data_IF_701681553775
#
_entry.id   IF_701681553775
#
_cell.length_a   1.000
_cell.length_b   1.000
_cell.length_c   1.000
_cell.angle_alpha   90.00
_cell.angle_beta   90.00
_cell.angle_gamma   90.00
#
_symmetry.space_group_name_H-M   'P 1'
#
loop_
_entity.id
_entity.type
_entity.pdbx_description
1 polymer ?
#
# COMPACT_ATOMS: atom_id res chain seq x y z
N UNK A 1 11.68 -2.71 27.83
CA UNK A 1 12.43 -1.52 27.33
C UNK A 1 11.62 -1.23 25.99
N UNK A 2 10.53 -0.14 25.36
CA UNK A 2 10.39 0.19 24.02
C UNK A 2 11.02 0.22 23.12
N UNK A 3 11.55 -0.63 22.48
CA UNK A 3 12.59 -0.27 21.46
C UNK A 3 12.92 0.87 20.64
N UNK A 4 14.02 2.03 20.65
CA UNK A 4 13.40 2.97 19.49
C UNK A 4 13.13 2.89 18.27
N UNK A 5 13.50 1.96 17.49
CA UNK A 5 12.83 1.61 16.40
C UNK A 5 11.64 1.46 16.34
N UNK A 6 10.79 0.64 16.74
CA UNK A 6 9.94 0.33 16.59
C UNK A 6 8.79 1.57 17.18
N UNK A 7 9.38 2.64 17.75
CA UNK A 7 8.51 4.00 18.11
C UNK A 7 8.64 4.78 16.49
N UNK A 8 9.58 4.80 16.22
CA UNK A 8 9.63 5.59 14.67
C UNK A 8 9.07 4.93 13.70
N UNK A 9 8.90 3.33 13.58
CA UNK A 9 8.00 3.02 12.67
C UNK A 9 6.40 3.20 12.98
N UNK A 10 6.39 3.09 14.29
CA UNK A 10 4.58 3.23 15.11
C UNK A 10 4.56 5.54 14.67
N UNK A 11 5.73 6.07 14.61
CA UNK A 11 5.26 7.45 14.26
C UNK A 11 5.19 7.47 12.75
N UNK A 12 6.02 6.80 12.30
CA UNK A 12 5.99 7.31 10.32
C UNK A 12 4.92 6.09 9.68
N UNK A 13 4.26 5.05 10.38
CA UNK A 13 2.58 4.81 10.61
C UNK A 13 1.70 5.66 10.34
N UNK A 14 1.45 6.76 11.55
CA UNK A 14 0.74 7.65 11.57
C UNK A 14 0.82 8.77 10.83
N UNK A 15 2.43 8.86 10.47
CA UNK A 15 2.44 9.89 9.35
C UNK A 15 1.37 9.54 8.20
N UNK A 16 1.94 7.87 7.62
CA UNK A 16 1.73 7.27 6.48
C UNK A 16 0.13 7.55 6.24
N UNK A 17 -0.82 7.49 7.54
CA UNK A 17 -1.87 7.46 8.22
C UNK A 17 -2.72 8.78 7.49
N UNK A 18 -2.17 9.94 8.24
CA UNK A 18 -2.24 11.12 8.10
C UNK A 18 -2.07 11.53 6.42
N UNK A 19 -0.82 11.16 5.82
CA UNK A 19 -0.69 11.20 4.33
C UNK A 19 -2.36 10.90 3.72
N UNK A 20 -2.18 9.92 3.57
CA UNK A 20 -3.32 9.03 3.10
C UNK A 20 -4.98 9.70 3.16
N UNK A 21 -5.21 9.87 4.45
CA UNK A 21 -6.49 11.09 4.65
C UNK A 21 -6.75 12.29 3.58
N UNK A 22 -4.81 12.70 3.81
CA UNK A 22 -4.70 13.51 2.86
C UNK A 22 -5.11 14.03 1.74
N UNK A 23 -4.41 12.69 0.98
CA UNK A 23 -4.38 12.02 -0.43
C UNK A 23 -6.39 11.80 -0.82
N UNK A 24 -7.60 11.36 0.33
CA UNK A 24 -8.92 11.20 -0.14
C UNK A 24 -9.22 12.54 -0.03
N UNK A 25 -8.88 13.61 0.61
CA UNK A 25 -9.45 14.79 0.78
C UNK A 25 -8.70 15.37 -1.09
N UNK A 26 -7.84 15.31 -1.47
CA UNK A 26 -7.46 15.68 -2.69
C UNK A 26 -8.18 15.26 -3.88
N UNK A 27 -8.50 13.56 -3.73
CA UNK A 27 -9.28 12.87 -4.82
C UNK A 27 -10.90 13.98 -4.88
N UNK A 28 -11.48 15.25 -4.42
CA UNK A 28 -12.74 15.61 -4.35
C UNK A 28 -13.22 15.67 -5.83
N UNK A 29 -14.41 15.67 -6.00
CA UNK A 29 -14.76 16.21 -7.33
C UNK A 29 -16.08 15.24 -7.53
N UNK A 30 -16.56 15.21 -9.20
CA UNK A 30 -17.74 14.82 -9.29
C UNK A 30 -17.46 12.91 -9.20
N UNK A 31 -18.68 12.31 -8.41
CA UNK A 31 -18.26 10.50 -8.41
C UNK A 31 -17.80 9.95 -9.45
N UNK A 32 -16.93 8.88 -9.33
CA UNK A 32 -16.52 7.91 -10.61
C UNK A 32 -16.02 7.19 -10.08
N UNK A 33 -16.18 5.52 -10.70
CA UNK A 33 -15.65 4.55 -10.24
C UNK A 33 -13.92 4.59 -10.05
N UNK A 34 -13.26 5.26 -11.07
CA UNK A 34 -11.54 5.41 -10.70
C UNK A 34 -11.30 6.20 -9.28
N UNK A 35 -11.67 7.03 -9.05
CA UNK A 35 -12.08 7.88 -7.53
C UNK A 35 -12.67 6.67 -6.67
N UNK A 36 -13.48 6.46 -6.75
CA UNK A 36 -13.80 5.46 -5.46
C UNK A 36 -12.96 4.47 -5.57
N UNK A 37 -12.47 3.94 -6.07
CA UNK A 37 -11.47 2.85 -5.82
C UNK A 37 -10.21 3.30 -5.10
N UNK A 38 -9.60 4.39 -5.41
CA UNK A 38 -8.37 5.02 -5.04
C UNK A 38 -8.93 5.59 -3.84
N UNK A 39 -9.46 6.20 -3.43
CA UNK A 39 -10.09 6.85 -2.18
C UNK A 39 -10.20 5.74 -1.29
N UNK A 40 -10.60 4.31 -1.56
CA UNK A 40 -11.08 3.35 -1.01
C UNK A 40 -9.34 2.70 -0.43
N UNK A 41 -8.51 3.02 -1.66
CA UNK A 41 -7.06 2.12 -1.17
C UNK A 41 -6.69 3.11 -0.29
N UNK A 42 -6.52 4.31 -0.27
CA UNK A 42 -6.29 5.06 0.34
C UNK A 42 -7.00 5.35 1.76
N UNK A 43 -8.37 4.84 2.45
CA UNK A 43 -8.90 4.97 3.57
C UNK A 43 -8.66 3.52 3.90
N UNK A 44 -8.11 2.47 3.48
CA UNK A 44 -7.63 1.17 3.64
C UNK A 44 -5.89 1.51 4.48
N UNK A 45 -5.18 2.36 3.62
CA UNK A 45 -3.71 2.67 3.91
C UNK A 45 -3.76 3.32 5.10
N UNK A 46 -4.89 4.22 5.21
CA UNK A 46 -5.36 5.34 6.53
C UNK A 46 -5.02 4.34 7.82
N UNK A 47 -6.46 3.49 7.67
CA UNK A 47 -6.73 2.25 8.94
C UNK A 47 -5.03 1.55 8.96
N UNK A 48 -4.60 1.19 7.98
CA UNK A 48 -3.26 0.27 7.97
C UNK A 48 -2.37 0.91 8.88
N UNK A 49 -2.25 1.85 8.67
CA UNK A 49 -1.12 2.93 9.21
C UNK A 49 -1.61 3.16 11.08
N UNK A 50 -2.83 3.80 11.62
CA UNK A 50 -3.08 3.58 12.35
C UNK A 50 -3.12 2.30 13.52
N UNK A 51 -3.25 0.67 12.72
CA UNK A 51 -3.54 0.00 12.99
C UNK A 51 -1.83 -0.86 13.50
N UNK A 52 -1.37 -0.35 11.93
CA UNK A 52 0.40 -0.66 12.72
C UNK A 52 1.01 0.24 13.78
N UNK A 53 0.73 1.70 13.44
CA UNK A 53 1.34 2.88 15.16
C UNK A 53 0.59 1.80 16.01
N UNK A 54 -0.59 1.14 16.77
CA UNK A 54 -0.93 0.29 17.35
C UNK A 54 0.06 -0.50 17.96
N UNK A 55 0.12 -1.44 17.08
CA UNK A 55 1.43 -3.05 17.08
C UNK A 55 2.42 -2.28 17.08
N UNK A 56 3.26 -1.60 16.34
CA UNK A 56 4.33 -0.83 17.15
C UNK A 56 4.86 -0.10 17.91
N UNK A 57 3.81 0.72 18.37
CA UNK A 57 3.86 2.04 19.39
C UNK A 57 3.37 1.48 20.88
N UNK A 58 2.77 0.17 21.28
CA UNK A 58 2.40 -0.04 22.10
C UNK A 58 2.80 -1.32 22.79
N UNK A 59 3.33 -1.48 23.94
CA UNK A 59 2.86 -2.62 24.78
C UNK A 59 2.30 -3.70 24.72
N UNK A 60 2.48 -4.32 23.86
CA UNK A 60 1.27 -5.54 23.59
C UNK A 60 1.81 -6.64 24.16
N UNK A 61 1.05 -7.38 24.93
CA UNK A 61 0.95 -9.28 25.03
C UNK A 61 1.29 -9.71 23.44
N UNK A 62 1.93 -11.31 23.32
CA UNK A 62 2.08 -11.43 22.15
C UNK A 62 0.93 -11.86 21.76
N UNK A 63 0.08 -12.39 22.03
CA UNK A 63 -1.06 -13.27 21.70
C UNK A 63 -1.89 -11.38 20.78
N UNK A 64 -1.80 -10.45 22.00
CA UNK A 64 -2.82 -9.24 20.89
C UNK A 64 -2.16 -8.82 20.24
N UNK A 65 -0.49 -8.58 20.24
CA UNK A 65 -0.42 -8.61 18.93
C UNK A 65 -0.35 -9.25 17.57
N UNK A 66 -0.52 -10.59 17.54
CA UNK A 66 -0.76 -11.64 17.30
C UNK A 66 -2.07 -11.54 16.52
N UNK A 67 -3.20 -10.87 17.08
CA UNK A 67 -4.51 -10.65 16.83
C UNK A 67 -4.90 -9.62 16.09
N UNK A 68 -3.79 -8.45 16.19
CA UNK A 68 -3.83 -7.19 15.43
C UNK A 68 -3.23 -7.62 14.20
N UNK A 69 -2.16 -8.66 14.26
CA UNK A 69 -1.69 -8.07 13.23
C UNK A 69 -2.44 -8.67 12.16
N UNK A 70 -3.39 -9.46 12.05
CA UNK A 70 -4.46 -10.77 11.01
C UNK A 70 -5.07 -9.45 10.43
N UNK A 71 -6.08 -8.49 11.07
CA UNK A 71 -6.57 -7.31 10.38
C UNK A 71 -5.71 -6.68 9.46
N UNK A 72 -4.31 -6.24 9.89
CA UNK A 72 -4.00 -5.53 9.54
C UNK A 72 -3.07 -6.59 8.16
N UNK A 73 -3.05 -7.37 8.12
CA UNK A 73 -2.80 -8.07 6.92
C UNK A 73 -3.92 -8.06 5.91
N UNK A 74 -5.20 -8.33 6.28
CA UNK A 74 -6.19 -8.36 5.36
C UNK A 74 -5.95 -6.82 4.85
N UNK A 75 -6.05 -5.80 5.71
CA UNK A 75 -6.35 -4.22 4.87
C UNK A 75 -5.11 -3.91 4.21
N UNK A 76 -3.56 -4.76 4.22
CA UNK A 76 -2.75 -4.78 3.19
C UNK A 76 -2.91 -5.23 1.73
N UNK A 77 -3.64 -6.16 2.35
CA UNK A 77 -4.08 -7.67 1.07
C UNK A 77 -4.67 -6.86 0.40
N UNK A 78 -5.77 -6.18 0.88
CA UNK A 78 -7.14 -5.13 0.13
C UNK A 78 -6.62 -4.47 -0.46
N UNK A 79 -5.43 -3.46 0.23
CA UNK A 79 -4.88 -2.29 -1.08
C UNK A 79 -4.32 -2.73 -1.60
N UNK A 80 -3.02 -3.88 -1.78
CA UNK A 80 -2.69 -4.40 -3.14
C UNK A 80 -4.09 -4.75 -4.16
N UNK A 81 -5.23 -5.93 -3.51
CA UNK A 81 -6.39 -5.71 -4.71
C UNK A 81 -6.82 -4.57 -5.64
N UNK A 82 -7.30 -3.85 -4.62
CA UNK A 82 -7.51 -2.24 -4.99
C UNK A 82 -6.66 -1.21 -5.88
N UNK A 83 -5.47 -1.30 -6.11
CA UNK A 83 -4.01 -1.21 -6.53
C UNK A 83 -4.33 -1.98 -8.41
N UNK A 84 -4.47 -3.20 -8.11
CA UNK A 84 -4.46 -4.05 -9.00
C UNK A 84 -5.87 -3.94 -10.33
N UNK A 85 -7.14 -3.76 -9.51
CA UNK A 85 -8.03 -3.36 -9.80
C UNK A 85 -8.30 -2.08 -10.58
N UNK A 86 -7.46 -1.03 -9.92
CA UNK A 86 -7.78 0.06 -10.95
C UNK A 86 -6.75 0.33 -12.06
N UNK A 87 -5.54 -0.50 -11.81
CA UNK A 87 -4.77 -0.71 -13.13
C UNK A 87 -5.73 -1.81 -14.21
N UNK A 88 -5.82 -2.55 -13.78
CA UNK A 88 -7.16 -3.36 -14.82
C UNK A 88 -8.48 -2.18 -15.30
N UNK A 89 -8.96 -1.48 -14.30
CA UNK A 89 -9.66 -0.48 -14.79
C UNK A 89 -9.34 0.44 -15.74
N UNK A 90 -8.66 0.91 -15.45
CA UNK A 90 -8.07 1.73 -16.32
C UNK A 90 -7.28 1.62 -17.81
N UNK A 91 -6.95 0.28 -17.69
CA UNK A 91 -6.38 -0.17 -18.74
C UNK A 91 -7.50 -0.80 -19.91
N UNK A 92 -8.30 -1.84 -19.59
CA UNK A 92 -9.53 -2.49 -19.65
C UNK A 92 -10.97 -1.91 -19.37
N UNK A 93 -11.32 -0.51 -18.92
CA UNK A 93 -12.55 -0.04 -18.91
C UNK A 93 -13.18 -0.20 -17.13
N UNK A 94 -14.02 0.57 -16.91
CA UNK A 94 -14.46 0.22 -15.18
C UNK A 94 -15.29 -1.03 -15.31
N UNK A 95 -16.20 -1.39 -16.74
CA UNK A 95 -17.33 -2.59 -16.73
C UNK A 95 -15.35 -3.83 -16.16
N UNK A 96 -14.33 -3.74 -16.53
CA UNK A 96 -13.64 -4.84 -16.40
C UNK A 96 -12.85 -4.63 -15.05
N UNK A 97 -13.26 -3.53 -14.68
CA UNK A 97 -12.48 -3.62 -13.36
C UNK A 97 -13.33 -4.00 -12.14
N UNK A 98 -15.09 -3.53 -12.84
CA UNK A 98 -15.79 -4.08 -11.47
C UNK A 98 -15.93 -5.49 -11.41
N UNK A 99 -15.45 -6.08 -12.49
CA UNK A 99 -16.13 -7.87 -12.84
C UNK A 99 -14.61 -8.10 -12.04
N UNK A 100 -13.56 -8.20 -12.06
CA UNK A 100 -12.33 -8.42 -11.24
C UNK A 100 -12.03 -8.30 -10.01
N UNK A 101 -13.07 -7.24 -9.25
CA UNK A 101 -12.79 -6.38 -8.23
C UNK A 101 -13.05 -7.75 -7.12
N UNK A 102 -14.16 -8.43 -7.18
CA UNK A 102 -14.77 -9.51 -6.19
C UNK A 102 -13.96 -10.73 -6.38
N UNK A 103 -12.92 -11.08 -6.80
CA UNK A 103 -12.01 -12.43 -7.35
C UNK A 103 -10.69 -11.71 -6.56
N UNK A 104 -10.24 -10.65 -6.91
CA UNK A 104 -9.02 -10.08 -6.35
C UNK A 104 -9.47 -9.76 -4.59
N UNK A 105 -10.47 -9.54 -4.09
CA UNK A 105 -10.85 -8.84 -2.80
C UNK A 105 -11.26 -9.92 -1.95
N UNK A 106 -11.50 -11.05 -2.25
CA UNK A 106 -11.90 -12.01 -1.70
C UNK A 106 -10.25 -13.16 -1.48
N UNK A 107 -9.57 -12.84 -2.90
CA UNK A 107 -8.21 -13.20 -2.61
C UNK A 107 -7.20 -13.22 -1.61
N UNK A 108 -7.13 -11.87 -2.04
CA UNK A 108 -6.65 -10.87 -0.52
C UNK A 108 -6.72 -11.52 0.82
N UNK A 109 -8.19 -11.40 1.89
CA UNK A 109 -8.04 -12.49 3.07
C UNK A 109 -7.48 -14.02 2.77
N UNK A 110 -7.96 -14.86 2.01
CA UNK A 110 -7.26 -15.97 1.33
C UNK A 110 -5.55 -16.24 1.37
N UNK A 111 -4.82 -15.17 0.70
CA UNK A 111 -3.77 -15.36 1.20
C UNK A 111 -3.24 -14.73 1.70
N UNK A 112 -4.10 -13.59 2.89
CA UNK A 112 -3.59 -13.17 4.46
C UNK A 112 -3.75 -14.42 5.31
N UNK A 113 -4.40 -15.13 4.97
CA UNK A 113 -4.77 -16.42 5.71
C UNK A 113 -3.89 -17.70 5.52
N UNK A 114 -3.63 -18.19 4.09
CA UNK A 114 -2.56 -18.90 3.45
C UNK A 114 -1.38 -18.85 3.88
N UNK A 115 -0.70 -17.68 4.00
CA UNK A 115 0.41 -17.12 4.46
C UNK A 115 0.75 -18.08 5.47
N UNK A 116 0.05 -17.51 6.55
CA UNK A 116 0.13 -17.97 7.88
C UNK A 116 0.06 -19.14 7.94
N UNK A 117 -0.28 -19.83 7.89
CA UNK A 117 -0.03 -21.49 7.70
C UNK A 117 1.17 -22.14 7.08
N UNK A 118 1.96 -21.78 6.22
CA UNK A 118 2.89 -21.61 5.98
C UNK A 118 4.56 -20.98 6.58
N UNK A 119 5.28 -22.04 7.13
CA UNK A 119 6.17 -21.37 7.90
C UNK A 119 7.36 -20.43 7.40
N UNK A 120 6.93 -19.94 6.10
CA UNK A 120 7.54 -18.66 4.86
C UNK A 120 6.15 -17.82 4.89
N UNK A 121 5.51 -17.45 5.53
CA UNK A 121 4.43 -17.12 5.19
C UNK A 121 4.23 -15.45 4.91
N UNK A 122 5.50 -14.72 5.31
CA UNK A 122 6.24 -13.32 4.46
C UNK A 122 6.24 -13.48 3.38
N UNK A 123 6.76 -14.49 2.59
CA UNK A 123 6.88 -14.62 1.31
C UNK A 123 5.72 -14.82 0.46
N UNK A 124 4.88 -15.72 0.59
CA UNK A 124 3.56 -15.66 0.20
C UNK A 124 3.33 -14.31 -0.15
N UNK A 125 2.76 -13.16 1.10
CA UNK A 125 2.42 -11.74 0.68
C UNK A 125 3.60 -11.27 -0.27
N UNK A 126 4.74 -11.52 -0.47
CA UNK A 126 5.74 -10.86 -0.97
C UNK A 126 5.27 -11.19 -2.35
N UNK A 127 5.09 -12.00 -2.48
CA UNK A 127 4.78 -12.75 -4.53
C UNK A 127 3.35 -11.95 -4.58
N UNK A 128 2.63 -12.12 -3.28
CA UNK A 128 0.91 -11.39 -4.25
C UNK A 128 1.36 -10.51 -4.34
N UNK A 129 1.90 -9.35 -3.46
CA UNK A 129 2.41 -8.21 -3.91
C UNK A 129 2.98 -7.82 -5.15
N UNK A 130 4.10 -8.31 -5.26
CA UNK A 130 5.16 -8.54 -6.24
C UNK A 130 4.21 -8.76 -7.82
N UNK A 131 3.53 -9.71 -8.11
CA UNK A 131 2.52 -10.31 -9.20
C UNK A 131 1.33 -9.28 -9.20
N UNK A 132 0.98 -8.33 -7.95
CA UNK A 132 0.12 -7.44 -8.39
C UNK A 132 0.67 -6.20 -9.03
N UNK A 133 2.09 -5.35 -8.22
CA UNK A 133 2.69 -4.28 -8.26
C UNK A 133 3.48 -4.31 -9.47
N UNK A 134 3.63 -5.51 -10.05
CA UNK A 134 4.77 -5.59 -11.59
C UNK A 134 3.97 -5.38 -12.36
N UNK A 135 2.18 -6.17 -12.49
CA UNK A 135 0.95 -6.23 -13.49
C UNK A 135 0.66 -4.84 -13.53
N UNK A 136 0.55 -4.34 -12.67
CA UNK A 136 0.04 -2.91 -12.40
C UNK A 136 1.21 -1.58 -12.85
N UNK A 137 2.79 -2.08 -12.65
CA UNK A 137 3.72 -1.41 -13.01
C UNK A 137 3.43 -1.12 -14.95
N UNK A 138 3.53 -2.41 -15.42
CA UNK A 138 3.82 -2.31 -16.71
C UNK A 138 2.89 -1.94 -17.75
N UNK A 139 0.90 -2.26 -16.38
CA UNK A 139 -0.17 -1.72 -17.16
C UNK A 139 0.05 0.25 -17.32
N UNK A 140 0.59 0.82 -15.97
CA UNK A 140 0.87 2.09 -16.06
C UNK A 140 1.80 2.34 -17.26
N UNK A 141 3.03 2.05 -17.56
CA UNK A 141 4.24 1.89 -17.77
C UNK A 141 3.47 1.92 -19.45
N UNK A 142 2.58 0.76 -19.46
CA UNK A 142 2.36 1.40 -21.39
C UNK A 142 1.09 2.33 -21.64
N UNK A 143 0.49 2.71 -20.81
CA UNK A 143 -0.63 3.77 -20.77
C UNK A 143 -0.01 4.87 -21.10
N UNK A 144 1.24 5.34 -20.04
CA UNK A 144 2.41 6.10 -20.42
C UNK A 144 2.47 6.25 -21.79
N UNK A 145 3.29 5.14 -21.90
CA UNK A 145 4.26 5.16 -23.40
C UNK A 145 3.41 5.52 -24.10
N UNK A 146 2.17 5.39 -24.60
CA UNK A 146 0.85 4.92 -25.29
C UNK A 146 0.47 6.54 -25.56
N UNK A 147 0.50 6.86 -23.61
CA UNK A 147 -0.37 8.66 -23.84
C UNK A 147 -1.67 8.33 -23.97
N UNK A 148 -2.18 7.13 -23.75
CA UNK A 148 -3.45 6.72 -23.31
C UNK A 148 -4.46 7.44 -22.15
N UNK A 149 -3.82 7.69 -21.18
CA UNK A 149 -4.37 8.01 -19.82
C UNK A 149 -3.25 9.54 -19.30
N UNK A 150 -4.05 10.68 -19.11
CA UNK A 150 -3.42 11.55 -18.27
C UNK A 150 -3.14 10.51 -17.28
N UNK A 151 -1.28 11.49 -16.25
CA UNK A 151 -0.88 10.95 -15.16
C UNK A 151 -0.25 9.49 -15.00
N UNK A 152 -0.67 8.53 -16.11
CA UNK A 152 0.14 7.50 -16.08
C UNK A 152 1.41 7.61 -15.41
N UNK A 153 2.17 8.72 -16.21
CA UNK A 153 3.76 8.80 -15.88
C UNK A 153 3.57 8.85 -14.44
N UNK A 154 3.26 9.83 -13.94
CA UNK A 154 3.39 9.40 -12.50
C UNK A 154 2.70 8.75 -11.51
N UNK A 155 1.64 7.67 -11.99
CA UNK A 155 1.18 6.42 -11.90
C UNK A 155 2.24 5.53 -11.74
N UNK A 156 3.03 5.25 -12.83
CA UNK A 156 4.04 4.78 -13.00
C UNK A 156 5.56 4.78 -12.06
N UNK A 157 5.90 5.98 -12.10
CA UNK A 157 6.75 6.37 -11.05
C UNK A 157 6.16 5.99 -9.59
N UNK A 158 5.34 6.34 -9.36
CA UNK A 158 4.58 6.18 -7.57
C UNK A 158 5.11 4.59 -7.60
N UNK A 159 4.17 3.86 -8.46
CA UNK A 159 4.34 2.43 -8.23
C UNK A 159 5.96 1.69 -8.48
N UNK A 160 6.72 2.03 -9.25
CA UNK A 160 8.06 2.24 -8.82
C UNK A 160 8.67 2.40 -7.27
N UNK A 161 8.28 3.58 -7.49
CA UNK A 161 9.01 3.75 -5.89
C UNK A 161 8.62 3.24 -4.90
N UNK A 162 7.01 2.63 -5.15
CA UNK A 162 6.28 1.43 -3.81
C UNK A 162 7.22 0.08 -3.94
N UNK A 163 7.61 -0.09 -5.26
CA UNK A 163 8.17 -1.66 -5.44
C UNK A 163 9.57 -1.71 -4.88
N UNK A 164 10.40 -0.36 -4.84
CA UNK A 164 11.54 0.04 -4.36
C UNK A 164 11.01 -0.23 -2.53
N UNK A 165 10.10 0.40 -2.07
CA UNK A 165 10.01 0.43 -0.48
C UNK A 165 9.80 -0.68 -0.48
N UNK A 166 8.83 -1.69 -0.99
CA UNK A 166 8.73 -2.63 -0.43
C UNK A 166 10.30 -4.05 -0.16
N UNK A 167 11.20 -3.79 -0.81
CA UNK A 167 12.25 -3.97 -1.39
C UNK A 167 13.01 -3.64 -0.22
N UNK A 168 12.77 -2.67 0.05
CA UNK A 168 13.63 -1.92 1.65
C UNK A 168 12.68 -2.82 3.12
N UNK A 169 11.49 -2.69 2.85
CA UNK A 169 10.78 -3.57 3.86
C UNK A 169 11.14 -5.01 4.04
N UNK A 170 11.62 -5.93 3.10
CA UNK A 170 11.68 -7.37 2.93
C UNK A 170 13.58 -7.16 3.28
N UNK A 171 14.32 -6.08 3.89
CA UNK A 171 15.48 -6.40 3.65
C UNK A 171 15.94 -5.92 5.36
N UNK A 172 17.21 -6.40 6.13
CA UNK A 172 17.97 -5.99 7.24
C UNK A 172 18.23 -4.74 7.54
N UNK A 173 17.72 -3.53 6.40
CA UNK A 173 18.41 -2.07 6.18
C UNK A 173 18.15 -1.86 7.99
N UNK A 174 18.89 -1.00 8.27
CA UNK A 174 19.02 0.24 9.43
C UNK A 174 19.73 1.41 9.34
N UNK A 175 19.07 2.68 9.31
CA UNK A 175 19.49 4.18 9.31
C UNK A 175 19.55 5.05 10.39
N UNK A 176 20.64 5.73 10.64
CA UNK A 176 20.21 6.44 12.06
C UNK A 176 20.30 8.27 11.14
N UNK A 177 19.42 8.66 11.50
CA UNK A 177 19.50 9.64 11.05
C UNK A 177 19.27 10.98 12.38
N UNK A 178 20.79 11.59 12.29
CA UNK A 178 21.08 12.16 13.26
C UNK A 178 21.15 11.80 14.73
N UNK A 179 19.94 11.89 15.43
CA UNK A 179 20.00 10.89 16.72
C UNK A 179 18.75 9.79 16.68
N UNK A 180 18.00 9.84 15.59
CA UNK A 180 16.80 9.35 15.56
C UNK A 180 16.84 7.91 14.42
N UNK A 181 16.60 6.31 15.24
CA UNK A 181 17.31 5.41 14.71
C UNK A 181 15.85 4.71 13.87
N UNK A 182 15.96 4.44 12.39
CA UNK A 182 15.04 3.82 11.47
C UNK A 182 15.68 2.40 11.32
N UNK A 183 14.51 1.23 11.34
CA UNK A 183 14.83 0.22 10.70
C UNK A 183 14.13 0.00 9.48
N UNK A 184 13.77 -1.16 8.95
CA UNK A 184 13.39 -1.50 7.32
C UNK A 184 12.39 -0.95 7.56
N UNK A 185 11.15 -1.01 8.26
CA UNK A 185 9.61 -0.55 8.54
C UNK A 185 9.49 0.87 8.33
N UNK A 186 10.41 1.25 9.12
CA UNK A 186 10.24 3.02 8.94
C UNK A 186 10.77 3.69 8.04
N UNK A 187 11.91 3.03 7.43
CA UNK A 187 12.46 3.47 5.91
C UNK A 187 11.64 3.20 5.10
N UNK A 188 10.62 1.81 4.88
CA UNK A 188 9.48 1.70 4.07
C UNK A 188 8.53 3.02 4.34
N UNK A 189 7.85 3.16 5.06
CA UNK A 189 6.89 4.20 5.49
C UNK A 189 7.85 5.47 4.85
N UNK A 190 8.42 5.83 5.05
CA UNK A 190 9.38 6.91 4.53
C UNK A 190 9.46 7.25 3.40
N UNK A 191 9.79 5.94 2.43
CA UNK A 191 9.56 5.73 0.64
C UNK A 191 8.50 5.93 0.21
N UNK A 192 7.44 5.12 1.47
CA UNK A 192 5.83 5.01 1.04
C UNK A 192 5.50 6.37 0.53
N UNK A 193 5.87 7.74 2.13
CA UNK A 193 5.34 9.09 2.10
C UNK A 193 5.61 9.49 0.61
N UNK A 194 6.89 9.38 -0.13
CA UNK A 194 7.34 9.70 -1.31
C UNK A 194 6.72 9.10 -2.19
N UNK A 195 6.09 8.07 -2.36
CA UNK A 195 5.53 8.08 -3.34
C UNK A 195 3.93 7.90 -3.47
N UNK A 196 3.09 8.52 -2.53
CA UNK A 196 2.25 8.82 -2.39
C UNK A 196 1.50 10.01 -3.19
N UNK A 197 2.26 11.24 -3.26
CA UNK A 197 2.16 12.41 -3.68
C UNK A 197 2.48 11.92 -5.26
N UNK A 198 3.17 10.95 -5.64
CA UNK A 198 3.22 10.43 -7.33
C UNK A 198 1.62 10.00 -7.48
N UNK A 199 0.96 9.23 -6.92
CA UNK A 199 0.28 8.38 -7.00
C UNK A 199 -1.03 9.45 -7.11
N UNK A 200 -1.13 10.29 -5.90
CA UNK A 200 -2.13 10.83 -5.77
C UNK A 200 -2.28 11.97 -7.46
N UNK A 201 -1.48 12.50 -7.24
CA UNK A 201 -1.14 13.36 -9.12
C UNK A 201 -1.70 12.61 -10.29
N UNK A 202 -1.22 11.53 -10.27
CA UNK A 202 -1.41 10.21 -11.21
C UNK A 202 -2.64 10.42 -11.48
N UNK A 203 -3.52 10.28 -10.46
CA UNK A 203 -5.03 9.88 -10.23
C UNK A 203 -5.71 11.35 -10.76
N UNK A 204 -5.29 12.31 -9.82
CA UNK A 204 -6.01 13.55 -10.16
C UNK A 204 -6.08 14.08 -11.47
N UNK A 205 -5.00 14.10 -12.31
CA UNK A 205 -5.01 13.92 -13.87
C UNK A 205 -5.79 13.64 -14.51
N UNK A 206 -6.67 12.78 -14.17
CA UNK A 206 -7.62 11.75 -15.12
C UNK A 206 -9.00 11.47 -14.62
N UNK A 207 -9.00 12.75 -13.32
CA UNK A 207 -10.52 12.87 -12.90
C UNK A 207 -11.10 13.98 -13.25
#
# INVERSE_FOLDING_TARGET
MTDPREQTTAVTDLALAGAALLAIRRLRGPAGWRRRIWQAAFALLAASGVLGAIVHGLRLSPSTRERLWQPLNVLLALIIALFATAAVSDRWGERTGQRVLPALALAAPGFAWLSRRLQRGFLAFIIYELVAMVSALAIYADLARRRQLPGADRMTLGILVTIAAAGIQTSSLEVVIGEIPFDHNGLFHLVQLAALPLLVEGVRKSL
#
